data_IF_258281506348
#
_entry.id   IF_258281506348
#
_cell.length_a   1.000
_cell.length_b   1.000
_cell.length_c   1.000
_cell.angle_alpha   90.00
_cell.angle_beta   90.00
_cell.angle_gamma   90.00
#
_symmetry.space_group_name_H-M   'P 1'
#
loop_
_entity.id
_entity.type
_entity.pdbx_description
1 polymer ?
#
# COMPACT_ATOMS: atom_id res chain seq x y z
N UNK A 1 -23.76 7.38 -9.79
CA UNK A 1 -23.71 8.35 -8.33
C UNK A 1 -22.19 9.05 -8.84
N UNK A 2 -21.89 9.98 -8.48
CA UNK A 2 -20.18 10.26 -8.48
C UNK A 2 -19.47 9.92 -7.43
N UNK A 3 -18.38 9.25 -7.87
CA UNK A 3 -17.70 8.17 -6.84
C UNK A 3 -16.73 9.75 -6.02
N UNK A 4 -16.88 9.81 -4.89
CA UNK A 4 -16.36 10.84 -4.03
C UNK A 4 -14.73 10.80 -4.34
N UNK A 5 -14.29 11.76 -3.47
CA UNK A 5 -12.70 12.27 -3.66
C UNK A 5 -12.36 11.25 -2.80
N UNK A 6 -13.19 10.97 -1.57
CA UNK A 6 -13.00 9.40 -0.21
C UNK A 6 -12.76 7.98 -1.27
N UNK A 7 -13.54 7.80 -1.70
CA UNK A 7 -14.09 6.85 -2.69
C UNK A 7 -13.23 6.11 -3.48
N UNK A 8 -12.36 7.14 -4.42
CA UNK A 8 -11.54 7.40 -5.26
C UNK A 8 -9.94 6.99 -4.74
N UNK A 9 -9.88 7.62 -3.78
CA UNK A 9 -8.78 7.40 -2.69
C UNK A 9 -8.50 6.08 -2.53
N UNK A 10 -9.31 5.08 -1.40
CA UNK A 10 -9.64 3.61 -1.40
C UNK A 10 -9.52 3.00 -2.74
N UNK A 11 -10.56 3.42 -3.05
CA UNK A 11 -10.17 2.39 -4.82
C UNK A 11 -9.00 2.37 -5.23
N UNK A 12 -8.81 3.43 -5.59
CA UNK A 12 -7.03 3.35 -6.12
C UNK A 12 -6.14 2.45 -5.01
N UNK A 13 -5.94 2.75 -4.12
CA UNK A 13 -5.00 2.08 -3.32
C UNK A 13 -5.28 0.61 -3.22
N UNK A 14 -6.42 0.22 -3.13
CA UNK A 14 -6.73 -1.25 -3.09
C UNK A 14 -6.37 -2.04 -3.99
N UNK A 15 -6.49 -0.96 -5.64
CA UNK A 15 -5.75 -1.75 -7.16
C UNK A 15 -4.55 -2.05 -6.68
N UNK A 16 -3.29 -1.49 -6.02
CA UNK A 16 -2.13 -1.67 -5.70
C UNK A 16 -1.74 -2.28 -4.54
N UNK A 17 -2.96 -2.58 -3.29
CA UNK A 17 -2.89 -3.44 -2.74
C UNK A 17 -2.81 -5.46 -3.48
N UNK A 18 -4.18 -4.94 -4.09
CA UNK A 18 -4.18 -6.56 -4.88
C UNK A 18 -3.06 -6.54 -6.12
N UNK A 19 -2.05 -5.97 -6.49
CA UNK A 19 -1.23 -5.79 -7.19
C UNK A 19 0.05 -6.62 -6.37
N UNK A 20 0.68 -5.86 -4.93
CA UNK A 20 0.98 -6.35 -4.15
C UNK A 20 0.74 -7.80 -3.77
N UNK A 21 -0.44 -8.07 -3.87
CA UNK A 21 -0.79 -9.21 -3.48
C UNK A 21 -0.18 -10.61 -4.39
N UNK A 22 -0.76 -9.93 -5.39
CA UNK A 22 0.01 -11.24 -6.47
C UNK A 22 2.03 -11.00 -6.56
N UNK A 23 2.53 -9.59 -5.96
CA UNK A 23 4.51 -10.09 -6.12
C UNK A 23 4.36 -11.02 -4.61
N UNK A 24 3.66 -11.31 -4.08
CA UNK A 24 4.17 -11.64 -2.46
C UNK A 24 3.79 -13.04 -3.03
N UNK A 25 2.46 -13.27 -3.32
CA UNK A 25 2.37 -14.96 -3.63
C UNK A 25 3.48 -15.46 -4.97
N UNK A 26 3.66 -14.22 -5.65
CA UNK A 26 4.99 -15.26 -6.86
C UNK A 26 6.40 -15.02 -6.19
N UNK A 27 6.47 -14.27 -5.26
CA UNK A 27 7.94 -14.07 -4.11
C UNK A 27 8.31 -15.87 -3.36
N UNK A 28 6.64 -15.88 -2.96
CA UNK A 28 6.71 -17.09 -1.95
C UNK A 28 6.61 -18.23 -2.93
N UNK A 29 5.94 -18.21 -3.96
CA UNK A 29 5.74 -19.79 -4.99
C UNK A 29 7.05 -20.06 -5.45
N UNK A 30 8.19 -19.17 -5.72
CA UNK A 30 9.34 -19.25 -6.60
C UNK A 30 10.42 -19.17 -5.76
N UNK A 31 10.17 -19.02 -4.31
CA UNK A 31 11.68 -19.38 -3.35
C UNK A 31 12.48 -18.24 -4.06
N UNK A 32 12.05 -17.25 -4.09
CA UNK A 32 12.97 -16.21 -4.67
C UNK A 32 14.31 -15.77 -3.55
N UNK A 33 15.57 -15.80 -4.52
CA UNK A 33 16.57 -15.53 -3.49
C UNK A 33 17.20 -14.52 -3.11
N UNK A 34 15.86 -13.34 -3.01
CA UNK A 34 15.88 -12.18 -2.47
C UNK A 34 15.72 -11.67 -1.09
N UNK A 35 16.17 -10.93 -0.75
CA UNK A 35 15.68 -10.06 0.68
C UNK A 35 14.65 -9.62 0.59
N UNK A 36 14.86 -8.75 -0.61
CA UNK A 36 13.82 -7.78 -0.86
C UNK A 36 13.02 -8.07 -1.75
N UNK A 37 11.91 -7.39 -2.15
CA UNK A 37 10.84 -7.09 -3.10
C UNK A 37 10.78 -6.17 -3.96
N UNK A 38 10.14 -5.99 -4.80
CA UNK A 38 9.60 -4.64 -5.60
C UNK A 38 8.39 -4.76 -5.49
N UNK A 39 7.86 -4.00 -4.42
CA UNK A 39 6.19 -4.20 -4.15
C UNK A 39 6.25 -2.39 -4.90
N UNK A 40 4.93 -2.24 -5.14
CA UNK A 40 4.62 -1.15 -5.53
C UNK A 40 4.01 -0.03 -4.54
N UNK A 41 4.01 1.32 -4.54
CA UNK A 41 3.57 2.25 -3.76
C UNK A 41 2.07 2.08 -3.96
N UNK A 42 1.40 2.63 -2.37
CA UNK A 42 0.18 2.28 -2.22
C UNK A 42 -0.60 3.44 -2.30
N UNK A 43 0.28 4.71 -2.97
CA UNK A 43 -0.67 5.49 -2.34
C UNK A 43 -1.85 6.14 -3.96
N UNK A 44 -2.83 6.93 -3.73
CA UNK A 44 -3.88 6.27 -4.50
C UNK A 44 -3.68 7.42 -5.52
N UNK A 45 -2.48 7.88 -5.98
CA UNK A 45 -2.08 8.28 -8.14
C UNK A 45 -2.03 7.48 -8.63
N UNK A 46 -3.26 7.23 -9.53
CA UNK A 46 -3.29 6.23 -10.26
C UNK A 46 -2.25 5.47 -11.26
N UNK A 47 -1.58 6.61 -11.41
CA UNK A 47 -0.53 6.29 -12.19
C UNK A 47 1.12 6.59 -11.59
N UNK A 48 1.07 5.94 -10.76
CA UNK A 48 2.16 5.42 -9.39
C UNK A 48 2.72 4.50 -9.89
N UNK A 49 3.88 4.61 -10.54
CA UNK A 49 5.10 3.32 -10.77
C UNK A 49 6.33 3.63 -10.01
N UNK A 50 6.08 4.06 -8.78
CA UNK A 50 7.27 3.77 -7.68
C UNK A 50 7.56 2.42 -6.90
N UNK A 51 8.74 2.28 -7.06
CA UNK A 51 8.76 0.56 -6.35
C UNK A 51 9.16 1.29 -5.05
N UNK A 52 8.79 0.25 -3.91
CA UNK A 52 9.41 0.54 -2.58
C UNK A 52 9.88 -1.20 -2.10
N UNK A 53 11.05 -1.38 -1.95
CA UNK A 53 11.56 -2.72 -1.75
C UNK A 53 11.49 -2.64 -0.30
N UNK A 54 10.44 -4.07 0.13
CA UNK A 54 10.21 -4.88 1.31
C UNK A 54 10.64 -6.06 1.27
N UNK A 55 11.24 -6.49 2.48
CA UNK A 55 10.66 -8.14 2.32
C UNK A 55 9.39 -8.24 2.60
N UNK A 56 9.03 -9.62 2.67
CA UNK A 56 7.73 -10.58 2.49
C UNK A 56 7.41 -10.52 4.17
N UNK A 57 8.05 -10.09 5.34
CA UNK A 57 7.61 -9.67 6.69
C UNK A 57 7.56 -8.57 6.81
N UNK A 58 8.50 -7.51 6.56
CA UNK A 58 8.01 -6.10 6.28
C UNK A 58 6.41 -5.83 5.67
N UNK A 59 6.21 -6.39 4.46
CA UNK A 59 4.78 -6.57 3.68
C UNK A 59 3.62 -7.01 4.32
N UNK A 60 4.23 -8.22 4.92
CA UNK A 60 3.59 -9.12 6.06
C UNK A 60 3.14 -8.26 7.39
N UNK A 61 3.66 -7.42 8.03
CA UNK A 61 3.63 -6.41 9.42
C UNK A 61 2.46 -5.56 8.47
N UNK A 62 2.38 -5.17 7.64
CA UNK A 62 1.91 -3.71 7.19
C UNK A 62 0.38 -4.33 7.07
N UNK A 63 0.24 -5.53 6.21
CA UNK A 63 -1.06 -6.58 6.24
C UNK A 63 -1.47 -7.11 7.15
N UNK A 64 -0.59 -6.83 8.19
CA UNK A 64 -1.32 -7.94 9.53
C UNK A 64 -2.81 -6.12 9.94
N UNK A 65 -2.51 -5.60 9.49
CA UNK A 65 -3.84 -4.39 9.70
C UNK A 65 -4.11 -4.26 8.31
N UNK A 66 -5.64 -4.57 7.76
CA UNK A 66 -6.61 -4.46 6.79
C UNK A 66 -6.69 -2.91 6.49
N UNK A 67 -6.48 -1.84 7.25
CA UNK A 67 -6.63 -0.33 6.88
C UNK A 67 -5.13 0.06 6.53
N UNK A 68 -4.33 -0.78 6.71
CA UNK A 68 -2.82 -0.33 6.62
C UNK A 68 -2.34 0.09 5.13
N UNK A 69 -1.52 0.81 4.67
CA UNK A 69 -1.32 1.10 3.22
C UNK A 69 0.11 1.94 3.68
N UNK A 70 0.77 1.12 2.35
CA UNK A 70 2.22 1.63 2.75
C UNK A 70 2.71 2.66 1.29
N UNK A 71 3.12 4.02 1.12
CA UNK A 71 3.86 5.03 0.15
C UNK A 71 5.07 4.95 0.37
N UNK A 72 5.99 5.13 -0.86
CA UNK A 72 7.12 5.71 -0.92
C UNK A 72 6.92 7.57 -0.07
N UNK A 73 8.08 7.24 0.46
CA UNK A 73 8.52 8.62 1.03
C UNK A 73 8.25 9.88 0.33
N UNK A 74 7.22 10.71 0.72
CA UNK A 74 6.65 12.43 0.03
C UNK A 74 5.65 11.75 -0.59
N UNK A 75 4.85 11.09 -0.85
CA UNK A 75 3.44 10.06 -1.59
C UNK A 75 2.40 10.39 -0.24
N UNK A 76 2.64 10.43 1.00
CA UNK A 76 1.56 10.46 1.98
C UNK A 76 0.67 11.62 1.78
N UNK A 77 1.26 12.48 1.79
CA UNK A 77 0.28 13.73 1.77
C UNK A 77 -0.79 13.41 0.39
N UNK A 78 -0.43 12.68 -0.13
CA UNK A 78 -2.22 12.11 -1.09
C UNK A 78 -3.26 11.16 -0.52
N UNK A 79 -3.26 10.41 0.26
CA UNK A 79 -3.47 9.94 1.16
C UNK A 79 -5.09 10.90 1.99
N UNK A 80 -4.53 12.14 2.14
CA UNK A 80 -5.60 12.71 2.56
C UNK A 80 -7.01 13.18 1.83
N UNK A 81 -8.27 13.21 2.67
CA UNK A 81 -8.35 13.69 3.81
C UNK A 81 -8.56 12.21 4.67
N UNK A 82 -8.39 10.87 3.95
CA UNK A 82 -9.05 9.62 4.49
C UNK A 82 -8.10 8.84 4.87
N UNK A 83 -6.93 9.56 4.79
CA UNK A 83 -5.44 8.34 5.73
C UNK A 83 -4.58 9.51 6.69
N UNK A 84 -4.16 8.53 7.39
CA UNK A 84 -2.98 9.39 8.09
C UNK A 84 -1.60 8.54 8.73
N UNK A 85 -0.96 9.53 8.51
CA UNK A 85 0.97 8.67 8.95
C UNK A 85 1.03 8.02 10.52
N UNK A 86 1.10 6.63 10.11
CA UNK A 86 0.85 5.58 11.78
C UNK A 86 2.50 5.70 12.05
N UNK A 87 3.03 5.21 11.04
CA UNK A 87 4.95 4.93 10.94
C UNK A 87 5.44 5.45 9.82
N UNK A 88 7.10 4.98 10.11
CA UNK A 88 8.06 5.53 8.89
C UNK A 88 8.61 4.28 9.20
N UNK A 89 9.64 3.56 8.47
CA UNK A 89 10.52 2.79 8.18
C UNK A 89 11.40 3.63 7.09
N UNK A 90 12.35 2.44 7.11
CA UNK A 90 13.88 2.59 6.31
C UNK A 90 13.06 2.41 4.74
N UNK A 91 12.77 3.19 4.08
CA UNK A 91 12.23 3.60 2.47
C UNK A 91 10.35 3.47 1.90
N UNK A 92 9.68 3.45 3.13
CA UNK A 92 8.57 3.90 2.72
C UNK A 92 7.73 4.27 4.68
N UNK A 93 6.29 4.79 3.83
CA UNK A 93 5.17 5.58 5.03
C UNK A 93 4.12 4.58 5.34
N UNK A 94 3.82 4.76 6.21
CA UNK A 94 2.71 3.58 6.69
C UNK A 94 1.41 4.82 7.13
N UNK A 95 0.38 4.09 6.20
CA UNK A 95 -0.63 4.91 6.20
C UNK A 95 -1.54 4.41 6.88
N UNK A 96 -2.12 4.48 7.76
CA UNK A 96 -3.53 4.31 8.08
C UNK A 96 -4.97 5.29 8.11
N UNK A 97 -5.80 4.28 7.39
CA UNK A 97 -7.10 4.78 6.90
C UNK A 97 -8.30 4.22 7.81
N UNK A 98 -9.37 4.63 7.99
CA UNK A 98 -11.16 4.45 8.88
C UNK A 98 -11.58 2.75 8.28
N UNK A 99 -11.68 2.23 8.88
CA UNK A 99 -12.48 0.59 8.90
C UNK A 99 -13.44 0.79 7.62
N UNK A 100 -14.32 2.09 8.20
CA UNK A 100 -15.61 2.39 7.03
C UNK A 100 -15.10 2.63 5.91
N UNK A 101 -13.66 2.91 5.78
CA UNK A 101 -13.17 3.84 4.45
C UNK A 101 -12.60 2.59 3.68
N UNK A 102 -12.02 0.73 3.93
CA UNK A 102 -12.05 0.09 3.47
C UNK A 102 -12.49 -1.07 3.11
N UNK A 103 -13.94 -1.21 3.52
CA UNK A 103 -15.13 -2.37 3.62
C UNK A 103 -16.47 -1.46 2.73
N UNK A 104 -15.83 -0.48 2.10
CA UNK A 104 -17.25 0.33 0.87
C UNK A 104 -16.78 -0.34 -0.67
#
# INVERSE_FOLDING_TARGET
MSDTTEERIVNNNLTFRQANERIRSKAEEWDAPFDRFPFLCECPWPDCVQIVRLTIREYAAVRANPTHFFTAPGHEAAEEPVGRVVGSEDGYVVVEKDQTAVEG
#
